data_IF_528948865528
#
_entry.id   IF_528948865528
#
_cell.length_a   1.000
_cell.length_b   1.000
_cell.length_c   1.000
_cell.angle_alpha   90.00
_cell.angle_beta   90.00
_cell.angle_gamma   90.00
#
_symmetry.space_group_name_H-M   'P 1'
#
loop_
_entity.id
_entity.type
_entity.pdbx_description
1 polymer ?
#
# COMPACT_ATOMS: atom_id res chain seq x y z
N UNK A 1 -5.09 -15.11 26.40
CA UNK A 1 -3.92 -14.98 25.83
C UNK A 1 -4.07 -16.36 24.22
N UNK A 2 -4.12 -15.53 23.42
CA UNK A 2 -4.03 -16.68 22.14
C UNK A 2 -2.54 -17.33 21.61
N UNK A 3 -2.92 -18.81 21.57
CA UNK A 3 -1.54 -19.23 21.64
C UNK A 3 -1.09 -18.56 20.22
N UNK A 4 0.31 -17.66 20.46
CA UNK A 4 1.38 -16.97 19.60
C UNK A 4 1.02 -18.30 18.42
N UNK A 5 0.98 -17.75 16.97
CA UNK A 5 1.02 -18.56 15.88
C UNK A 5 1.71 -18.47 15.70
N UNK A 6 2.31 -19.77 14.78
CA UNK A 6 3.46 -20.24 14.57
C UNK A 6 4.27 -19.14 13.68
N UNK A 7 5.15 -18.46 13.53
CA UNK A 7 5.84 -17.79 12.77
C UNK A 7 6.12 -17.85 11.33
N UNK A 8 5.03 -17.49 10.16
CA UNK A 8 4.49 -17.70 9.27
C UNK A 8 5.59 -16.52 8.19
N UNK A 9 5.92 -17.28 7.27
CA UNK A 9 6.76 -16.22 6.20
C UNK A 9 5.68 -15.36 5.66
N UNK A 10 3.73 -16.48 5.19
CA UNK A 10 2.71 -15.17 4.83
C UNK A 10 2.14 -14.83 5.81
N UNK A 11 1.91 -14.91 7.44
CA UNK A 11 1.52 -14.13 8.45
C UNK A 11 2.61 -12.91 8.75
N UNK A 12 3.76 -12.75 8.37
CA UNK A 12 4.39 -11.62 8.43
C UNK A 12 4.22 -10.95 7.46
N UNK A 13 4.27 -11.49 5.98
CA UNK A 13 4.00 -10.82 4.57
C UNK A 13 2.94 -9.87 4.95
N UNK A 14 1.57 -10.51 5.37
CA UNK A 14 0.31 -10.45 5.05
C UNK A 14 0.22 -8.97 6.31
N UNK A 15 0.72 -9.11 7.08
CA UNK A 15 0.38 -7.99 8.48
C UNK A 15 1.39 -6.89 7.98
N UNK A 16 2.50 -7.25 7.13
CA UNK A 16 3.71 -5.80 6.50
C UNK A 16 2.72 -4.85 5.85
N UNK A 17 1.91 -5.91 4.37
CA UNK A 17 1.18 -5.24 3.35
C UNK A 17 0.10 -4.37 3.60
N UNK A 18 -0.66 -5.51 4.34
CA UNK A 18 -1.63 -4.79 5.53
C UNK A 18 -1.49 -3.21 6.40
N UNK A 19 -0.18 -3.13 6.95
CA UNK A 19 -0.02 -1.78 7.57
C UNK A 19 0.46 -1.05 6.25
N UNK A 20 1.25 -1.37 5.58
CA UNK A 20 1.99 -0.76 4.63
C UNK A 20 0.55 0.48 3.99
N UNK A 21 -0.73 -0.89 3.21
CA UNK A 21 -1.41 -0.84 2.74
C UNK A 21 -2.59 0.43 3.77
N UNK A 22 -3.06 0.47 5.16
CA UNK A 22 -3.27 0.95 6.02
C UNK A 22 -2.72 2.65 6.22
N UNK A 23 -1.45 2.71 6.07
CA UNK A 23 -0.54 4.19 6.27
C UNK A 23 -1.18 4.79 4.23
N UNK A 24 -1.15 3.90 3.20
CA UNK A 24 -1.18 4.52 2.27
C UNK A 24 -2.67 4.90 2.18
N UNK A 25 -3.91 4.37 2.85
CA UNK A 25 -4.99 4.68 3.10
C UNK A 25 -5.26 6.12 3.65
N UNK A 26 -4.32 6.43 4.41
CA UNK A 26 -4.41 7.54 5.90
C UNK A 26 -3.70 8.47 4.84
N UNK A 27 -2.49 8.03 3.96
CA UNK A 27 -2.37 9.29 2.92
C UNK A 27 -3.65 10.29 2.53
N UNK A 28 -4.03 8.90 1.77
CA UNK A 28 -4.94 9.10 0.62
C UNK A 28 -6.67 10.17 1.05
N UNK A 29 -6.49 9.73 2.15
CA UNK A 29 -7.71 10.88 2.97
C UNK A 29 -7.05 12.09 3.21
N UNK A 30 -5.93 12.31 3.22
CA UNK A 30 -4.84 13.13 3.73
C UNK A 30 -5.14 14.42 2.26
N UNK A 31 -4.62 13.74 1.22
CA UNK A 31 -4.45 14.01 -0.08
C UNK A 31 -5.92 14.33 -0.61
N UNK A 32 -6.87 14.01 -0.08
CA UNK A 32 -8.23 14.28 -0.41
C UNK A 32 -8.69 15.75 -0.04
N UNK A 33 -8.16 16.34 0.74
CA UNK A 33 -8.31 17.48 0.74
C UNK A 33 -7.40 18.67 0.57
N UNK A 34 -6.67 18.42 0.05
CA UNK A 34 -5.73 19.30 -1.53
C UNK A 34 -7.14 19.81 -2.60
N UNK A 35 -7.75 18.72 -3.41
CA UNK A 35 -8.85 19.48 -4.74
C UNK A 35 -9.70 20.16 -3.97
N UNK A 36 -10.15 19.70 -2.46
CA UNK A 36 -11.15 20.74 -2.12
C UNK A 36 -10.67 22.10 -1.51
N UNK A 37 -9.69 22.23 -1.46
CA UNK A 37 -8.92 23.81 -1.38
C UNK A 37 -8.79 24.64 -2.23
N UNK A 38 -8.37 23.75 -3.20
CA UNK A 38 -8.23 24.48 -4.53
C UNK A 38 -9.29 24.50 -4.96
N UNK A 39 -10.16 23.86 -5.25
CA UNK A 39 -11.99 23.84 -5.49
C UNK A 39 -12.81 25.18 -5.00
N UNK A 40 -12.08 24.94 -3.59
CA UNK A 40 -13.01 26.37 -2.82
C UNK A 40 -12.29 27.80 -2.95
N UNK A 41 -10.73 28.14 -2.94
CA UNK A 41 -10.08 28.58 -3.56
C UNK A 41 -10.21 29.56 -5.07
N UNK A 42 -10.62 28.25 -5.89
CA UNK A 42 -10.96 28.93 -7.32
C UNK A 42 -12.47 29.13 -7.13
N UNK A 43 -13.57 28.78 -6.78
CA UNK A 43 -14.85 29.40 -6.27
C UNK A 43 -14.37 30.41 -5.86
N UNK A 44 -13.95 30.79 -4.72
CA UNK A 44 -13.83 32.10 -4.56
C UNK A 44 -13.37 33.43 -5.13
N UNK A 45 -12.07 33.00 -5.87
CA UNK A 45 -11.90 34.03 -6.86
C UNK A 45 -12.50 34.58 -8.18
N UNK A 46 -13.16 33.15 -8.51
CA UNK A 46 -14.19 33.39 -9.65
C UNK A 46 -15.15 34.33 -9.35
N UNK A 47 -15.85 33.68 -7.90
CA UNK A 47 -17.32 34.64 -7.44
C UNK A 47 -16.97 36.01 -7.61
N UNK A 48 -16.13 36.48 -6.46
CA UNK A 48 -15.92 37.61 -6.02
C UNK A 48 -16.73 37.95 -5.10
N UNK A 49 -16.76 39.42 -4.43
CA UNK A 49 -17.14 39.99 -3.47
C UNK A 49 -19.04 40.13 -3.80
N UNK A 50 -19.23 39.90 -5.19
CA UNK A 50 -20.82 40.09 -5.48
C UNK A 50 -21.44 38.95 -5.81
N UNK A 51 -20.85 37.87 -5.66
CA UNK A 51 -21.34 36.72 -5.93
C UNK A 51 -21.47 35.82 -7.43
N UNK A 52 -21.95 34.73 -7.66
CA UNK A 52 -22.22 33.67 -8.98
C UNK A 52 -23.10 34.70 -9.44
N UNK A 53 -23.05 35.07 -10.98
CA UNK A 53 -23.68 35.80 -11.67
C UNK A 53 -24.88 34.62 -12.61
N UNK A 54 -26.13 35.04 -11.93
CA UNK A 54 -27.38 34.52 -12.63
C UNK A 54 -26.99 34.13 -14.22
N UNK A 55 -27.22 32.69 -14.49
CA UNK A 55 -26.91 32.55 -16.15
C UNK A 55 -25.85 32.17 -16.35
N UNK A 56 -24.52 32.56 -15.19
CA UNK A 56 -23.49 31.79 -15.42
C UNK A 56 -22.88 29.93 -15.61
N UNK A 57 -22.48 29.68 -16.46
CA UNK A 57 -22.40 28.41 -16.01
C UNK A 57 -20.83 27.63 -15.26
N UNK A 58 -20.05 29.04 -15.29
CA UNK A 58 -18.84 29.02 -14.00
C UNK A 58 -19.22 27.92 -12.65
N UNK A 59 -20.01 27.96 -11.68
CA UNK A 59 -20.24 26.73 -10.94
C UNK A 59 -20.40 25.14 -11.61
N UNK A 60 -20.92 24.93 -12.60
CA UNK A 60 -20.76 23.89 -13.20
C UNK A 60 -19.61 23.18 -13.72
N UNK A 61 -18.49 24.15 -14.24
CA UNK A 61 -17.19 24.10 -14.91
C UNK A 61 -16.68 23.65 -13.11
N UNK A 62 -16.43 24.37 -12.61
CA UNK A 62 -15.94 24.52 -10.99
C UNK A 62 -16.42 22.52 -10.58
N UNK A 63 -17.83 22.41 -10.69
CA UNK A 63 -18.06 20.99 -10.05
C UNK A 63 -17.41 20.26 -11.19
N UNK A 64 -17.50 20.45 -12.17
CA UNK A 64 -16.84 18.70 -12.75
C UNK A 64 -15.37 19.23 -12.95
N UNK A 65 -14.67 20.24 -12.83
CA UNK A 65 -13.17 20.06 -12.01
C UNK A 65 -12.84 19.51 -11.10
N UNK A 66 -13.67 19.67 -10.07
CA UNK A 66 -14.16 18.93 -8.51
C UNK A 66 -13.93 17.65 -8.74
N UNK A 67 -15.03 17.12 -9.58
CA UNK A 67 -14.99 15.60 -9.56
C UNK A 67 -13.99 15.14 -10.99
N UNK A 68 -13.53 15.59 -11.79
CA UNK A 68 -12.61 15.05 -12.16
C UNK A 68 -11.10 15.25 -11.79
N UNK A 69 -10.71 16.49 -10.89
CA UNK A 69 -9.54 16.11 -9.73
C UNK A 69 -9.75 15.11 -8.89
N UNK A 70 -10.56 15.31 -7.92
CA UNK A 70 -11.05 13.56 -7.54
C UNK A 70 -10.78 12.28 -8.04
N UNK A 71 -11.61 12.14 -8.89
CA UNK A 71 -11.24 10.87 -9.87
C UNK A 71 -9.85 10.92 -10.58
N UNK A 72 -9.35 11.41 -10.70
CA UNK A 72 -7.99 11.78 -11.07
C UNK A 72 -6.71 11.03 -9.62
N UNK A 73 -7.05 11.87 -8.91
CA UNK A 73 -6.37 11.51 -7.43
C UNK A 73 -6.97 10.23 -7.28
N UNK A 74 -7.99 9.38 -6.90
CA UNK A 74 -8.36 8.06 -6.66
C UNK A 74 -7.68 7.17 -7.71
N UNK A 75 -7.80 7.62 -8.92
CA UNK A 75 -7.26 6.45 -10.08
C UNK A 75 -5.94 6.51 -9.67
N UNK A 76 -5.03 7.99 -9.42
CA UNK A 76 -3.20 7.66 -9.06
C UNK A 76 -3.26 6.75 -7.87
N UNK A 77 -3.89 7.56 -6.51
CA UNK A 77 -3.83 6.07 -5.38
C UNK A 77 -4.15 4.93 -5.51
N UNK A 78 -5.21 4.60 -6.21
CA UNK A 78 -5.02 3.11 -6.92
C UNK A 78 -4.33 2.05 -8.02
N UNK A 79 -3.65 3.34 -8.65
CA UNK A 79 -2.53 2.58 -9.17
C UNK A 79 -1.35 2.21 -8.73
N UNK A 80 -1.27 3.56 -7.54
CA UNK A 80 0.06 3.79 -6.78
C UNK A 80 -0.31 2.04 -6.00
N UNK A 81 -1.00 2.08 -5.19
CA UNK A 81 -1.35 1.14 -4.70
C UNK A 81 -0.98 -0.24 -5.10
N UNK A 82 -1.22 -0.48 -6.32
CA UNK A 82 -1.08 -1.45 -7.28
C UNK A 82 0.32 -1.92 -7.40
N UNK A 83 0.94 -0.56 -7.66
CA UNK A 83 2.75 -0.82 -8.03
C UNK A 83 3.54 -1.26 -6.71
N UNK A 84 3.33 -0.31 -5.21
CA UNK A 84 3.77 -0.49 -4.54
C UNK A 84 3.22 -1.83 -3.50
N UNK A 85 1.90 -2.30 -3.61
CA UNK A 85 1.44 -3.20 -2.59
C UNK A 85 1.46 -4.77 -3.60
N UNK A 86 2.28 -4.78 -5.02
CA UNK A 86 2.59 -5.85 -5.64
C UNK A 86 3.69 -6.98 -4.61
N UNK A 87 3.03 -8.08 -4.78
CA UNK A 87 3.95 -9.47 -4.07
C UNK A 87 5.40 -8.86 -3.93
N UNK A 88 5.87 -8.68 -5.29
CA UNK A 88 7.62 -8.57 -5.79
C UNK A 88 7.88 -7.47 -5.06
N UNK A 89 7.02 -6.63 -5.08
CA UNK A 89 7.70 -4.78 -4.22
C UNK A 89 7.70 -5.41 -3.07
N UNK A 90 6.61 -5.55 -2.58
CA UNK A 90 6.67 -5.93 -0.85
C UNK A 90 7.58 -7.22 -0.58
N UNK A 91 7.82 -8.33 -0.83
CA UNK A 91 8.86 -9.10 -0.78
C UNK A 91 10.26 -8.71 -0.87
N UNK A 92 10.75 -7.40 -1.83
CA UNK A 92 12.09 -7.31 -2.17
C UNK A 92 11.68 -6.31 -1.02
N UNK A 93 11.18 -5.53 -0.87
CA UNK A 93 11.45 -4.25 0.18
C UNK A 93 11.62 -5.13 2.00
N UNK A 94 10.94 -6.37 1.94
CA UNK A 94 11.31 -7.02 3.35
C UNK A 94 12.41 -7.69 3.26
N UNK A 95 12.94 -8.41 2.13
CA UNK A 95 14.32 -8.83 1.71
C UNK A 95 15.56 -8.41 2.30
N UNK A 96 15.32 -6.81 1.52
CA UNK A 96 16.20 -5.58 1.42
C UNK A 96 16.54 -4.89 3.30
N UNK A 97 15.26 -5.35 4.49
CA UNK A 97 15.34 -4.65 5.09
C UNK A 97 15.95 -5.49 6.15
N UNK A 98 15.25 -7.47 5.89
CA UNK A 98 15.94 -7.82 6.32
C UNK A 98 17.48 -8.68 6.19
N UNK A 99 18.30 -7.91 5.65
CA UNK A 99 19.33 -9.02 4.74
C UNK A 99 19.14 -9.88 4.02
N UNK A 100 18.15 -10.10 2.94
CA UNK A 100 17.75 -11.48 2.56
C UNK A 100 18.39 -11.14 1.64
N UNK A 101 18.70 -12.18 0.54
CA UNK A 101 19.14 -12.60 -1.21
C UNK A 101 17.61 -12.46 -1.19
N UNK A 102 17.49 -11.45 -2.38
CA UNK A 102 16.48 -11.30 -3.46
C UNK A 102 15.48 -12.42 -3.81
N UNK A 103 14.18 -12.31 -3.54
CA UNK A 103 13.48 -13.64 -4.20
C UNK A 103 13.39 -15.22 -2.82
N UNK A 104 14.09 -14.68 -2.16
CA UNK A 104 14.06 -15.83 -0.54
C UNK A 104 12.53 -15.76 -0.15
N UNK A 105 12.00 -14.86 0.33
CA UNK A 105 10.72 -14.31 0.39
C UNK A 105 9.69 -14.96 -0.34
N UNK A 106 9.57 -14.47 -1.34
CA UNK A 106 8.60 -14.64 -2.44
C UNK A 106 8.51 -16.42 -2.93
N UNK A 107 10.06 -17.14 -3.07
CA UNK A 107 10.29 -18.58 -3.03
C UNK A 107 9.79 -19.21 -1.83
N UNK A 108 10.08 -18.36 -0.41
CA UNK A 108 8.95 -19.16 0.13
C UNK A 108 7.72 -18.97 0.81
N UNK A 109 7.03 -18.02 -0.36
CA UNK A 109 5.57 -17.61 -0.44
C UNK A 109 5.04 -18.47 -1.36
N UNK A 110 5.81 -19.00 -2.50
CA UNK A 110 5.76 -19.59 -3.31
C UNK A 110 5.41 -21.62 -3.32
N UNK A 111 6.70 -21.34 -1.99
CA UNK A 111 6.65 -23.15 -1.51
C UNK A 111 5.61 -23.06 -0.47
N UNK A 112 4.97 -22.16 0.23
CA UNK A 112 4.35 -22.01 1.16
C UNK A 112 2.40 -22.84 0.67
N UNK A 113 2.45 -22.31 -0.27
CA UNK A 113 1.35 -22.21 -1.66
C UNK A 113 1.39 -23.74 -2.12
N UNK A 114 2.52 -24.26 -3.16
CA UNK A 114 2.24 -25.49 -3.30
C UNK A 114 3.70 -26.14 -3.48
N UNK A 115 3.80 -26.96 -2.54
CA UNK A 115 5.49 -27.69 -2.65
C UNK A 115 5.42 -28.54 -4.16
N UNK A 116 6.70 -28.28 -4.88
CA UNK A 116 6.81 -28.94 -5.98
C UNK A 116 7.04 -30.17 -6.07
N UNK A 117 6.69 -31.13 -7.06
CA UNK A 117 6.66 -32.45 -6.65
C UNK A 117 8.61 -33.19 -6.50
N UNK A 118 8.73 -33.89 -5.76
CA UNK A 118 10.29 -34.21 -5.89
C UNK A 118 10.98 -33.42 -4.75
N UNK A 119 10.36 -32.26 -4.08
CA UNK A 119 10.85 -31.71 -2.64
C UNK A 119 10.03 -32.14 -1.34
N UNK A 120 11.09 -32.45 -0.13
CA UNK A 120 10.64 -32.82 1.07
C UNK A 120 10.21 -31.40 1.44
N UNK A 121 8.40 -32.23 1.73
CA UNK A 121 7.84 -31.30 2.52
C UNK A 121 8.19 -30.69 3.58
N UNK A 122 8.86 -31.71 4.65
CA UNK A 122 9.67 -31.42 5.60
C UNK A 122 10.58 -30.07 6.00
N UNK A 123 11.50 -30.50 4.25
CA UNK A 123 12.77 -29.45 4.41
C UNK A 123 12.04 -28.21 4.17
N UNK A 124 11.11 -27.98 3.30
CA UNK A 124 10.37 -27.02 2.72
C UNK A 124 9.72 -25.89 4.21
N UNK A 125 9.50 -26.69 4.98
CA UNK A 125 8.38 -26.30 6.29
C UNK A 125 9.66 -25.83 7.23
N UNK A 126 10.78 -26.61 6.82
CA UNK A 126 12.37 -26.01 7.76
C UNK A 126 12.48 -24.51 7.11
N UNK A 127 12.91 -24.48 5.75
CA UNK A 127 13.18 -23.51 5.23
C UNK A 127 12.57 -22.05 5.52
N UNK A 128 11.33 -22.48 5.09
CA UNK A 128 10.27 -21.56 5.82
C UNK A 128 10.06 -21.04 7.13
N UNK A 129 9.90 -21.63 7.94
CA UNK A 129 10.54 -21.61 9.31
C UNK A 129 11.75 -20.71 9.95
N UNK A 130 13.17 -21.23 9.18
CA UNK A 130 13.97 -19.97 9.19
C UNK A 130 14.35 -19.07 8.94
N UNK A 131 13.51 -18.42 7.38
CA UNK A 131 13.00 -17.51 6.96
C UNK A 131 12.13 -16.58 7.74
N UNK A 132 11.35 -16.76 8.22
CA UNK A 132 10.26 -16.68 9.18
C UNK A 132 10.94 -15.98 10.63
N UNK A 133 11.60 -17.15 11.15
CA UNK A 133 12.32 -16.26 12.15
C UNK A 133 13.36 -15.42 11.97
N UNK A 134 13.87 -14.91 10.94
CA UNK A 134 14.68 -13.72 10.60
C UNK A 134 14.15 -12.76 10.15
N UNK A 135 12.47 -12.82 9.35
CA UNK A 135 11.67 -11.65 9.81
C UNK A 135 11.11 -10.94 10.60
N UNK A 136 11.25 -11.85 11.73
CA UNK A 136 10.43 -11.41 13.13
C UNK A 136 11.65 -11.17 14.21
N UNK A 137 12.73 -11.43 13.56
CA UNK A 137 14.41 -11.03 14.69
C UNK A 137 14.34 -9.56 14.76
N UNK A 138 14.41 -8.98 16.05
CA UNK A 138 14.41 -7.20 15.81
C UNK A 138 15.99 -7.04 15.63
N UNK A 139 16.40 -7.64 15.16
CA UNK A 139 18.39 -7.06 15.03
C UNK A 139 18.85 -6.98 13.67
N UNK A 140 18.42 -5.85 13.33
CA UNK A 140 19.06 -5.79 11.85
C UNK A 140 19.33 -4.11 11.48
N UNK A 141 18.37 -3.17 12.14
CA UNK A 141 18.55 -1.63 11.92
C UNK A 141 19.02 -0.86 13.03
N UNK A 142 19.90 -1.45 13.97
CA UNK A 142 20.69 -0.11 14.63
C UNK A 142 22.13 -0.75 15.11
N UNK A 143 23.10 -1.01 13.76
CA UNK A 143 24.36 -0.61 13.66
C UNK A 143 24.97 0.02 12.34
#
# INVERSE_FOLDING_TARGET
MSPAARPSVRGAFEAVRGHIGARFGMAGVLWATVPVAVTLMLAWWLGGAAGWRQGSAAPLILDGLAVAAVAALVASLLRLRRRWLDEASVAATMEEAAGLARGVVRGSLELSRSVPPGVSAALARRAEARVAGRLTSPTSVLA
#
